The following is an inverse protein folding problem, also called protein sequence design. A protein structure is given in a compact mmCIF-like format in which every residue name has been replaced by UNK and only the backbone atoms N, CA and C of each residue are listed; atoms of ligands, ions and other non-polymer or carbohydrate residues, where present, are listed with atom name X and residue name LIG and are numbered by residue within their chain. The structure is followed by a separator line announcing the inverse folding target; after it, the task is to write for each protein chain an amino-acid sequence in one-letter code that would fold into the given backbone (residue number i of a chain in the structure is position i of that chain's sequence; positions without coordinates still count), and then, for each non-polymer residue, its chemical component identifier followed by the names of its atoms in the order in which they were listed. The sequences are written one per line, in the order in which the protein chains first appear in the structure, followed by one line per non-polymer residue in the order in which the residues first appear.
data_IF_493898672373
#
_entry.id   IF_493898672373
#
_cell.length_a   1.000
_cell.length_b   1.000
_cell.length_c   1.000
_cell.angle_alpha   90.00
_cell.angle_beta   90.00
_cell.angle_gamma   90.00
#
_symmetry.space_group_name_H-M   'P 1'
#
loop_
_entity.id
_entity.type
_entity.pdbx_description
1 polymer ?
#
# COMPACT_ATOMS: atom_id res chain seq x y z
N UNK A 1 84.36 -10.74 2.27
CA UNK A 1 83.59 -10.28 3.48
C UNK A 1 82.64 -11.20 3.26
N UNK A 2 82.17 -11.86 4.73
CA UNK A 2 81.21 -13.19 4.70
C UNK A 2 80.54 -11.86 5.31
N UNK A 3 79.02 -11.80 4.55
CA UNK A 3 77.90 -11.18 5.06
C UNK A 3 77.22 -11.91 5.95
N UNK A 4 77.05 -11.23 7.14
CA UNK A 4 76.69 -12.02 8.71
C UNK A 4 75.41 -12.39 8.39
N UNK A 5 75.25 -13.73 8.36
CA UNK A 5 74.37 -14.41 8.10
C UNK A 5 73.28 -14.58 9.27
N UNK A 6 74.11 -14.09 10.71
CA UNK A 6 73.19 -14.16 11.56
C UNK A 6 72.34 -12.94 11.68
N UNK A 7 72.92 -11.61 11.17
CA UNK A 7 71.90 -10.29 10.86
C UNK A 7 71.17 -10.34 9.88
N UNK A 8 71.12 -11.31 9.19
CA UNK A 8 70.19 -11.50 7.91
C UNK A 8 68.89 -12.15 8.67
N UNK A 9 69.17 -13.01 9.23
CA UNK A 9 68.16 -14.22 9.95
C UNK A 9 67.40 -13.43 11.38
N UNK A 10 68.21 -12.23 11.77
CA UNK A 10 67.56 -11.10 13.02
C UNK A 10 66.61 -10.09 12.44
N UNK A 11 66.91 -9.90 11.02
CA UNK A 11 66.06 -9.07 10.70
C UNK A 11 64.68 -9.09 9.66
N UNK A 12 64.69 -11.05 9.38
CA UNK A 12 63.76 -11.49 9.17
C UNK A 12 63.01 -12.33 9.98
N UNK A 13 63.32 -12.59 11.38
CA UNK A 13 62.65 -13.05 12.09
C UNK A 13 61.43 -11.36 12.74
N UNK A 14 62.55 -10.50 12.82
CA UNK A 14 61.68 -9.07 13.10
C UNK A 14 60.48 -8.66 12.17
N UNK A 15 60.94 -8.69 11.07
CA UNK A 15 59.81 -8.94 9.82
C UNK A 15 58.89 -9.23 10.19
N UNK A 16 58.96 -10.64 10.25
CA UNK A 16 58.13 -11.84 10.67
C UNK A 16 56.73 -11.61 11.96
N UNK A 17 57.50 -10.99 12.96
CA UNK A 17 57.25 -10.64 14.36
C UNK A 17 56.34 -9.22 13.80
N UNK A 18 57.12 -8.07 13.41
CA UNK A 18 55.96 -7.03 12.88
C UNK A 18 54.80 -7.48 11.87
N UNK A 19 55.15 -8.56 11.25
CA UNK A 19 53.68 -8.57 10.11
C UNK A 19 52.85 -9.46 11.27
N UNK A 20 53.51 -10.60 12.02
CA UNK A 20 52.44 -10.95 13.15
C UNK A 20 51.68 -9.88 13.50
N UNK A 21 52.60 -9.15 14.35
CA UNK A 21 51.69 -8.00 14.80
C UNK A 21 50.89 -6.92 14.26
N UNK A 22 50.96 -6.79 13.21
CA UNK A 22 49.79 -6.03 12.48
C UNK A 22 48.65 -6.68 11.79
N UNK A 23 49.07 -8.34 11.70
CA UNK A 23 47.67 -8.70 11.22
C UNK A 23 46.87 -9.67 12.73
N UNK A 24 47.66 -9.67 13.75
CA UNK A 24 47.14 -9.59 14.93
C UNK A 24 45.95 -8.36 15.57
N UNK A 25 46.75 -7.25 15.09
CA UNK A 25 46.32 -6.23 14.98
C UNK A 25 44.62 -5.87 14.18
N UNK A 26 44.56 -6.02 13.07
CA UNK A 26 44.11 -6.09 11.82
C UNK A 26 42.50 -7.18 11.90
N UNK A 27 43.20 -8.23 12.76
CA UNK A 27 41.99 -9.11 13.26
C UNK A 27 41.14 -8.31 14.35
N UNK A 28 42.06 -7.48 15.36
CA UNK A 28 40.99 -7.37 16.57
C UNK A 28 40.51 -6.26 16.39
N UNK A 29 41.10 -5.98 15.02
CA UNK A 29 40.46 -4.01 14.86
C UNK A 29 38.45 -5.08 14.06
N UNK A 30 39.23 -5.86 13.25
CA UNK A 30 37.99 -6.83 12.60
C UNK A 30 36.55 -7.00 13.59
N UNK A 31 36.92 -7.62 14.46
CA UNK A 31 36.00 -8.44 15.60
C UNK A 31 35.58 -7.33 15.92
N UNK A 32 36.37 -6.13 16.65
CA UNK A 32 35.74 -4.94 17.47
C UNK A 32 34.55 -4.45 16.71
N UNK A 33 35.04 -3.91 15.23
CA UNK A 33 34.00 -3.91 14.18
C UNK A 33 32.55 -4.37 13.99
N UNK A 34 32.70 -5.69 13.94
CA UNK A 34 31.79 -6.73 13.95
C UNK A 34 30.54 -6.45 15.30
N UNK A 35 31.39 -6.64 16.66
CA UNK A 35 30.75 -6.49 17.65
C UNK A 35 29.81 -5.07 17.83
N UNK A 36 30.50 -3.88 17.86
CA UNK A 36 29.73 -2.68 16.97
C UNK A 36 28.29 -2.85 16.18
N UNK A 37 28.66 -2.96 14.61
CA UNK A 37 27.42 -3.53 13.95
C UNK A 37 26.59 -4.26 14.67
N UNK A 38 27.20 -5.49 15.09
CA UNK A 38 26.09 -6.41 15.89
C UNK A 38 25.61 -5.42 17.15
N UNK A 39 25.85 -4.63 17.50
CA UNK A 39 25.09 -3.89 19.03
C UNK A 39 24.18 -2.64 18.19
N UNK A 40 24.35 -2.23 17.26
CA UNK A 40 23.95 -1.49 16.82
C UNK A 40 22.38 -2.40 15.78
N UNK A 41 22.86 -2.95 15.27
CA UNK A 41 21.94 -3.95 14.63
C UNK A 41 20.47 -4.83 16.12
N UNK A 42 21.25 -5.15 17.24
CA UNK A 42 20.24 -5.56 18.21
C UNK A 42 19.73 -4.14 18.72
N UNK A 43 20.50 -2.90 18.45
CA UNK A 43 19.67 -1.61 19.14
C UNK A 43 18.28 -1.40 18.24
N UNK A 44 18.50 -1.52 16.84
CA UNK A 44 17.37 -1.02 16.17
C UNK A 44 16.39 -1.83 15.94
N UNK A 45 16.81 -3.07 16.14
CA UNK A 45 15.82 -4.57 16.13
C UNK A 45 14.90 -4.36 17.23
N UNK A 46 15.70 -3.67 18.33
CA UNK A 46 14.58 -3.90 19.84
C UNK A 46 13.42 -3.32 19.51
N UNK A 47 13.34 -2.33 18.75
CA UNK A 47 11.87 -1.87 18.07
C UNK A 47 11.25 -1.80 17.62
N UNK A 48 11.52 -3.49 16.64
CA UNK A 48 10.35 -3.61 15.93
C UNK A 48 9.64 -4.70 16.64
N UNK A 49 8.45 -5.39 15.89
CA UNK A 49 7.26 -6.14 16.39
C UNK A 49 7.79 -7.59 16.68
N UNK A 50 9.01 -7.97 15.84
CA UNK A 50 9.44 -8.95 16.39
C UNK A 50 11.25 -9.07 16.52
N UNK A 51 11.71 -8.49 17.26
CA UNK A 51 12.80 -7.85 17.99
C UNK A 51 13.94 -9.17 17.81
N UNK A 52 13.71 -10.65 18.18
CA UNK A 52 14.40 -11.79 17.94
C UNK A 52 14.70 -12.02 16.46
N UNK A 53 13.65 -12.23 15.49
CA UNK A 53 13.55 -12.53 14.37
C UNK A 53 14.08 -11.51 13.38
N UNK A 54 13.87 -10.13 13.97
CA UNK A 54 15.03 -9.02 13.21
C UNK A 54 16.11 -9.58 13.50
N UNK A 55 16.90 -9.37 14.66
CA UNK A 55 17.92 -9.62 15.06
C UNK A 55 18.78 -10.74 14.44
N UNK A 56 18.22 -12.27 14.42
CA UNK A 56 18.34 -13.26 13.58
C UNK A 56 18.65 -13.05 12.13
N UNK A 57 17.43 -12.33 11.39
CA UNK A 57 17.62 -12.10 10.00
C UNK A 57 18.70 -11.27 9.62
N UNK A 58 18.69 -9.99 10.41
CA UNK A 58 20.54 -9.06 9.90
C UNK A 58 21.83 -9.53 10.12
N UNK A 59 21.51 -10.13 11.14
CA UNK A 59 23.10 -10.71 11.18
C UNK A 59 23.17 -12.02 10.67
N UNK A 60 22.37 -12.87 10.13
CA UNK A 60 22.92 -14.00 9.36
C UNK A 60 22.61 -13.29 7.90
N UNK A 61 22.90 -12.17 7.17
CA UNK A 61 22.64 -11.32 6.26
C UNK A 61 23.89 -11.64 5.22
N UNK A 62 24.11 -11.94 4.38
CA UNK A 62 25.54 -12.67 3.31
C UNK A 62 25.56 -10.73 3.06
N UNK A 63 25.51 -9.87 3.05
CA UNK A 63 25.73 -9.04 2.84
C UNK A 63 26.22 -7.82 3.79
N UNK A 64 26.17 -8.17 5.36
CA UNK A 64 26.92 -7.59 6.43
C UNK A 64 28.38 -7.32 6.22
N UNK A 65 28.56 -6.37 6.01
CA UNK A 65 30.11 -5.85 5.90
C UNK A 65 30.27 -5.14 7.51
N UNK A 66 30.88 -5.05 7.89
CA UNK A 66 31.07 -4.52 9.49
C UNK A 66 31.44 -2.98 9.07
N UNK A 67 32.43 -2.83 8.06
CA UNK A 67 32.66 -0.83 7.50
C UNK A 67 31.33 -0.73 7.13
N UNK A 68 30.33 -1.32 6.67
CA UNK A 68 29.39 -0.39 5.89
C UNK A 68 28.26 0.01 6.86
N UNK A 69 28.41 -0.46 8.65
CA UNK A 69 27.15 -0.55 9.37
C UNK A 69 27.64 0.71 10.64
N UNK A 70 27.38 2.11 10.04
CA UNK A 70 27.90 3.48 10.85
C UNK A 70 26.51 3.94 11.55
N UNK A 71 25.45 3.49 11.26
CA UNK A 71 24.14 4.46 12.01
C UNK A 71 22.64 3.85 11.48
N UNK A 72 21.88 3.61 12.66
CA UNK A 72 20.76 3.51 12.40
C UNK A 72 20.46 3.11 10.95
N UNK A 73 20.75 4.48 10.29
CA UNK A 73 19.79 3.94 8.61
C UNK A 73 20.77 3.10 7.62
N UNK A 74 21.52 3.00 8.37
CA UNK A 74 22.43 1.63 7.52
C UNK A 74 22.10 0.41 7.86
N UNK A 75 21.62 0.12 8.93
CA UNK A 75 20.66 -0.99 9.62
C UNK A 75 19.13 -0.95 8.67
N UNK A 76 18.55 -0.05 8.20
CA UNK A 76 17.07 -0.08 8.05
C UNK A 76 17.91 -0.68 6.05
N UNK A 77 18.65 0.46 5.92
CA UNK A 77 18.90 0.13 4.22
C UNK A 77 19.38 -1.28 4.27
N UNK A 78 20.33 -2.11 5.19
CA UNK A 78 20.86 -3.21 4.85
C UNK A 78 19.04 -4.19 5.00
N UNK A 79 18.50 -3.99 6.18
CA UNK A 79 17.05 -4.46 5.99
C UNK A 79 16.37 -4.35 4.75
N UNK A 80 15.79 -3.29 4.11
CA UNK A 80 15.16 -2.93 3.08
C UNK A 80 15.95 -3.84 2.07
N UNK A 81 17.57 -3.87 1.60
CA UNK A 81 17.91 -4.65 0.28
C UNK A 81 17.87 -6.41 0.63
N UNK A 82 17.42 -6.61 1.70
CA UNK A 82 17.16 -8.14 2.07
C UNK A 82 15.62 -8.30 1.97
N UNK A 83 15.33 -7.84 2.05
CA UNK A 83 13.96 -7.36 1.94
C UNK A 83 13.25 -7.42 0.42
N UNK A 84 14.31 -7.10 -0.78
CA UNK A 84 14.22 -6.73 -2.32
C UNK A 84 14.86 -8.02 -2.55
N UNK A 85 15.74 -8.76 -1.58
CA UNK A 85 16.24 -9.67 -2.64
C UNK A 85 15.03 -11.28 -2.02
N UNK A 86 14.57 -11.13 -1.00
CA UNK A 86 13.44 -11.82 -0.45
C UNK A 86 12.31 -12.21 -1.49
N UNK A 87 12.08 -10.56 -1.91
CA UNK A 87 11.00 -10.55 -2.64
C UNK A 87 10.85 -11.06 -3.91
N UNK A 88 11.93 -11.08 -4.40
CA UNK A 88 12.50 -11.24 -5.65
C UNK A 88 12.30 -12.88 -5.83
N UNK A 89 13.17 -13.43 -4.36
CA UNK A 89 12.91 -15.28 -4.51
C UNK A 89 11.49 -15.72 -3.96
N UNK A 90 10.52 -14.96 -3.33
CA UNK A 90 9.40 -15.20 -3.10
C UNK A 90 8.98 -15.12 -4.60
N UNK A 91 9.02 -14.10 -5.60
CA UNK A 91 8.35 -13.89 -6.88
C UNK A 91 8.65 -15.85 -7.92
N UNK A 92 9.91 -16.15 -7.61
CA UNK A 92 10.18 -17.08 -8.49
C UNK A 92 9.67 -18.22 -7.68
N UNK A 93 9.42 -18.10 -6.56
CA UNK A 93 9.12 -19.93 -5.89
C UNK A 93 7.09 -19.72 -6.11
N UNK A 94 6.97 -18.39 -6.01
CA UNK A 94 5.07 -18.37 -6.96
C UNK A 94 4.80 -18.70 -7.95
N UNK A 95 6.11 -18.24 -8.92
CA UNK A 95 6.02 -18.93 -10.38
C UNK A 95 6.09 -20.49 -10.80
N UNK A 96 7.18 -20.66 -9.64
CA UNK A 96 7.35 -22.05 -9.61
C UNK A 96 6.30 -22.63 -9.28
N UNK A 97 5.17 -22.59 -8.68
CA UNK A 97 4.14 -23.21 -7.73
C UNK A 97 3.19 -23.37 -8.92
N UNK A 98 3.12 -21.78 -9.70
CA UNK A 98 2.22 -21.88 -10.63
C UNK A 98 2.46 -22.97 -11.64
N UNK A 99 3.94 -23.16 -11.93
CA UNK A 99 4.47 -24.32 -13.26
C UNK A 99 4.11 -25.62 -13.07
N UNK A 100 4.62 -26.16 -11.72
CA UNK A 100 4.69 -27.11 -11.17
C UNK A 100 3.41 -27.72 -11.23
N UNK A 101 2.53 -27.28 -10.31
CA UNK A 101 1.49 -28.06 -9.89
C UNK A 101 0.55 -28.34 -11.13
N UNK A 102 0.64 -29.48 -11.02
CA UNK A 102 -0.35 -30.06 -12.14
C UNK A 102 -2.13 -30.07 -11.64
N UNK A 103 -2.54 -29.46 -12.69
CA UNK A 103 -4.04 -29.20 -12.00
C UNK A 103 -4.99 -27.95 -11.53
N UNK A 104 -4.43 -26.96 -11.70
CA UNK A 104 -4.52 -25.96 -10.71
C UNK A 104 -6.68 -25.37 -11.13
N UNK A 105 -7.10 -25.28 -10.79
CA UNK A 105 -8.72 -25.03 -10.41
C UNK A 105 -8.13 -23.69 -11.43
N UNK A 106 -9.26 -22.59 -12.04
CA UNK A 106 -9.18 -21.68 -12.49
C UNK A 106 -8.80 -20.91 -11.49
N UNK A 107 -10.46 -20.38 -10.29
CA UNK A 107 -9.64 -19.89 -9.18
C UNK A 107 -8.13 -19.86 -8.92
N UNK A 108 -7.30 -21.06 -8.35
CA UNK A 108 -6.38 -21.13 -8.08
C UNK A 108 -5.14 -20.50 -8.80
N UNK A 109 -5.40 -20.51 -10.59
CA UNK A 109 -4.74 -20.10 -11.38
C UNK A 109 -4.88 -18.47 -11.24
N UNK A 110 -6.47 -17.79 -10.70
CA UNK A 110 -6.67 -16.37 -10.53
C UNK A 110 -5.84 -15.72 -9.43
N UNK A 111 -5.80 -16.43 -8.46
CA UNK A 111 -5.39 -16.44 -7.24
C UNK A 111 -4.02 -16.14 -7.53
N UNK A 112 -2.91 -17.05 -8.27
CA UNK A 112 -1.90 -16.91 -8.65
C UNK A 112 -0.83 -15.97 -9.18
N UNK A 113 -2.12 -15.16 -10.40
CA UNK A 113 -1.63 -14.17 -11.30
C UNK A 113 -2.00 -12.77 -10.14
N UNK A 114 -2.90 -13.39 -9.21
CA UNK A 114 -3.19 -11.74 -8.45
C UNK A 114 -2.13 -11.15 -7.31
N UNK A 115 -1.55 -12.73 -6.99
CA UNK A 115 -0.36 -12.88 -5.93
C UNK A 115 0.92 -12.26 -6.83
N UNK A 116 1.40 -12.89 -7.80
CA UNK A 116 2.14 -12.51 -8.64
C UNK A 116 2.28 -10.75 -9.55
N UNK A 117 1.23 -10.38 -9.08
CA UNK A 117 1.00 -8.58 -9.47
C UNK A 117 1.28 -8.06 -8.08
N UNK A 118 0.62 -8.27 -7.03
CA UNK A 118 0.80 -7.72 -5.39
C UNK A 118 2.55 -8.11 -5.24
N UNK A 119 3.77 -9.26 -5.55
CA UNK A 119 4.64 -9.51 -5.45
C UNK A 119 5.53 -8.45 -6.63
N UNK A 120 4.77 -7.88 -7.66
CA UNK A 120 5.63 -7.15 -8.27
C UNK A 120 5.79 -5.61 -7.29
N UNK A 121 4.12 -5.32 -7.05
CA UNK A 121 4.17 -4.01 -6.83
C UNK A 121 4.91 -3.93 -5.20
N UNK A 122 4.75 -4.98 -4.06
CA UNK A 122 5.66 -5.03 -3.58
C UNK A 122 7.33 -4.86 -3.59
N UNK A 123 7.64 -5.03 -4.99
CA UNK A 123 9.31 -4.65 -4.90
C UNK A 123 9.38 -3.45 -5.18
N UNK A 124 8.66 -2.49 -6.27
CA UNK A 124 8.72 -1.60 -6.31
C UNK A 124 8.30 -1.16 -5.13
N UNK A 125 7.48 -1.04 -3.74
CA UNK A 125 7.33 -0.06 -2.87
C UNK A 125 8.53 0.17 -2.06
N UNK A 126 9.23 -1.15 -2.13
CA UNK A 126 10.49 -1.41 -1.12
C UNK A 126 11.53 -0.98 -2.01
N UNK A 127 11.47 -0.63 -3.33
CA UNK A 127 12.98 -0.48 -4.02
C UNK A 127 12.40 1.87 -3.62
N UNK A 128 11.38 1.97 -3.98
CA UNK A 128 10.88 3.50 -3.56
C UNK A 128 11.07 3.63 -2.57
N UNK A 129 10.63 2.87 -1.25
CA UNK A 129 11.35 3.25 0.17
C UNK A 129 12.55 3.23 0.52
N UNK A 130 13.68 2.33 -0.49
CA UNK A 130 15.64 2.10 -0.32
C UNK A 130 15.66 3.48 -0.62
N UNK A 131 14.94 4.36 -1.83
CA UNK A 131 15.03 5.93 -2.67
C UNK A 131 15.06 6.36 -1.80
N UNK A 132 14.05 6.70 -1.14
CA UNK A 132 13.33 7.95 -0.53
C UNK A 132 14.44 7.56 1.30
N UNK A 133 14.81 6.47 1.78
CA UNK A 133 15.48 6.54 2.80
C UNK A 133 16.76 6.89 2.82
N UNK A 134 17.31 6.45 1.15
CA UNK A 134 18.90 7.25 0.69
C UNK A 134 18.61 8.82 0.43
N UNK A 135 17.44 9.16 0.04
CA UNK A 135 17.47 10.70 -0.16
C UNK A 135 17.17 11.45 1.63
N UNK A 136 16.61 10.99 2.49
CA UNK A 136 16.19 11.21 3.60
C UNK A 136 17.59 12.00 4.10
N UNK A 137 17.60 12.64 5.62
CA UNK A 137 16.13 13.52 5.53
C UNK A 137 16.78 14.88 4.48
N UNK A 138 17.84 15.57 3.69
CA UNK A 138 18.23 16.31 3.35
C UNK A 138 18.45 16.21 1.57
N UNK A 139 18.19 15.05 1.28
CA UNK A 139 18.00 14.73 -0.25
C UNK A 139 17.19 14.76 -0.56
N UNK A 140 17.22 15.04 -2.13
CA UNK A 140 15.99 14.93 -3.24
C UNK A 140 14.79 16.40 -3.11
N UNK A 141 13.52 16.50 -3.59
CA UNK A 141 12.68 17.35 -3.63
C UNK A 141 11.70 17.67 -2.57
N UNK A 142 11.67 16.09 -1.99
CA UNK A 142 10.53 16.03 -1.04
C UNK A 142 10.77 16.59 0.95
N UNK A 143 10.51 17.22 1.42
CA UNK A 143 10.54 17.49 2.40
C UNK A 143 10.84 16.33 3.64
N UNK A 144 11.35 16.61 4.50
CA UNK A 144 11.28 15.08 5.76
C UNK A 144 10.63 14.55 6.05
N UNK A 145 9.07 15.42 6.76
CA UNK A 145 7.86 14.54 6.71
C UNK A 145 7.33 14.03 5.70
N UNK A 146 7.09 14.58 4.14
CA UNK A 146 6.94 13.54 3.24
C UNK A 146 8.02 12.27 3.28
N UNK A 147 9.17 12.43 3.05
CA UNK A 147 9.94 11.24 3.55
C UNK A 147 9.33 10.23 4.08
N UNK A 148 9.42 10.69 5.23
CA UNK A 148 9.11 10.05 6.26
C UNK A 148 7.82 9.09 6.38
N UNK A 149 6.70 9.85 6.04
CA UNK A 149 5.95 9.10 5.24
C UNK A 149 5.29 8.38 4.74
N UNK A 150 5.68 8.96 3.23
CA UNK A 150 6.21 8.10 2.16
C UNK A 150 6.78 6.41 2.11
N UNK A 151 8.21 6.34 3.18
CA UNK A 151 8.73 5.07 3.37
C UNK A 151 7.32 4.57 4.68
N UNK A 152 6.77 5.00 5.26
CA UNK A 152 5.74 4.41 6.49
C UNK A 152 4.95 3.54 5.43
N UNK A 153 4.05 4.04 4.58
CA UNK A 153 2.91 3.85 3.66
C UNK A 153 3.21 2.80 2.85
N UNK A 154 4.92 3.03 2.02
CA UNK A 154 5.04 2.18 0.84
C UNK A 154 5.24 0.32 1.87
N UNK A 155 5.99 0.61 2.91
CA UNK A 155 6.34 -0.59 3.73
C UNK A 155 4.82 -1.16 4.18
N UNK A 156 3.80 -0.51 4.63
CA UNK A 156 2.64 -0.57 4.95
C UNK A 156 2.21 -1.15 3.80
N UNK A 157 2.04 -0.53 2.66
CA UNK A 157 1.27 -1.14 1.56
C UNK A 157 2.03 -3.09 0.87
N UNK A 158 3.39 -2.91 1.17
CA UNK A 158 3.84 -4.43 0.67
C UNK A 158 3.69 -5.13 1.77
N UNK A 159 3.66 -5.25 3.45
CA UNK A 159 2.83 -5.44 3.76
C UNK A 159 1.45 -6.36 3.83
N UNK A 160 0.54 -5.45 3.11
CA UNK A 160 -1.13 -5.46 2.73
C UNK A 160 -1.09 -6.24 1.49
N UNK A 161 0.14 -6.36 0.92
CA UNK A 161 0.29 -7.17 -0.59
C UNK A 161 0.59 -8.74 -0.19
N UNK A 162 1.20 -8.62 0.96
CA UNK A 162 1.75 -10.49 1.31
C UNK A 162 0.34 -10.99 2.05
N UNK A 163 -0.34 -10.40 2.46
CA UNK A 163 -1.50 -10.90 3.06
C UNK A 163 -2.74 -11.09 2.23
N UNK A 164 -2.33 -10.42 1.26
CA UNK A 164 -3.77 -10.05 0.00
C UNK A 164 -3.70 -11.11 -0.94
N UNK A 165 -1.93 -11.80 -0.90
CA UNK A 165 -1.81 -12.63 -2.01
C UNK A 165 -2.29 -14.43 -1.11
N UNK A 166 -1.95 -13.75 0.23
CA UNK A 166 -2.80 -15.73 0.87
C UNK A 166 -4.16 -15.76 0.97
N UNK A 167 -4.76 -14.35 1.26
CA UNK A 167 -6.23 -14.55 1.07
C UNK A 167 -7.12 -14.73 0.07
N UNK A 168 -6.41 -15.02 -1.01
CA UNK A 168 -6.78 -15.70 -2.08
C UNK A 168 -6.60 -16.90 -2.98
N UNK A 169 -6.30 -17.72 -1.49
CA UNK A 169 -5.98 -18.76 -1.46
C UNK A 169 -7.35 -19.54 -0.24
N UNK A 170 -8.19 -18.80 0.30
CA UNK A 170 -8.61 -18.83 1.51
C UNK A 170 -10.14 -19.84 1.53
N UNK A 171 -10.59 -20.17 0.49
CA UNK A 171 -11.77 -20.53 0.27
C UNK A 171 -12.14 -22.35 0.48
N UNK A 172 -11.34 -22.43 -0.40
CA UNK A 172 -11.83 -24.02 -0.48
C UNK A 172 -10.29 -25.36 -0.09
N UNK A 173 -10.34 -26.68 -0.10
CA UNK A 173 -9.32 -27.08 1.03
C UNK A 173 -8.49 -27.78 -0.55
N UNK A 174 -8.38 -27.21 -1.47
CA UNK A 174 -7.78 -26.98 -2.82
C UNK A 174 -6.48 -25.95 -2.39
N UNK A 175 -7.21 -24.71 -2.58
CA UNK A 175 -6.35 -23.46 -2.20
C UNK A 175 -5.69 -23.34 -0.65
N UNK A 176 -6.06 -24.24 -0.05
CA UNK A 176 -5.27 -24.18 1.03
C UNK A 176 -4.02 -24.81 0.88
N UNK A 177 -3.98 -25.72 0.25
CA UNK A 177 -2.63 -26.68 -0.36
C UNK A 177 -2.06 -25.65 -1.10
N UNK A 178 -2.24 -24.93 -1.65
CA UNK A 178 -1.33 -23.95 -2.26
C UNK A 178 -0.75 -22.77 -1.34
N UNK A 179 -1.80 -22.30 -0.73
CA UNK A 179 -1.40 -21.47 0.66
C UNK A 179 -0.56 -21.78 1.77
N UNK A 180 -0.11 -23.19 1.63
CA UNK A 180 0.50 -23.45 2.76
C UNK A 180 1.84 -23.55 2.27
N UNK A 181 1.94 -23.81 1.09
CA UNK A 181 3.29 -23.88 -0.45
C UNK A 181 4.05 -22.54 0.04
N UNK A 182 2.72 -21.16 0.02
CA UNK A 182 3.39 -19.74 -0.20
C UNK A 182 3.37 -19.04 1.74
N UNK A 183 2.97 -19.81 2.34
CA UNK A 183 2.52 -18.99 3.58
C UNK A 183 4.22 -18.56 3.85
N UNK A 184 4.93 -19.84 4.39
CA UNK A 184 6.54 -20.10 4.38
C UNK A 184 6.69 -17.95 3.97
N UNK A 185 7.22 -17.82 2.55
CA UNK A 185 7.61 -17.08 1.43
C UNK A 185 7.11 -15.72 2.06
N UNK A 186 5.62 -15.63 2.46
CA UNK A 186 4.86 -14.63 1.66
C UNK A 186 5.21 -14.27 3.85
N UNK A 187 4.90 -14.93 4.87
CA UNK A 187 5.30 -13.91 6.16
C UNK A 187 6.62 -13.44 6.39
N UNK A 188 7.96 -14.52 5.21
CA UNK A 188 8.83 -14.45 5.72
C UNK A 188 9.26 -12.85 5.14
N UNK A 189 8.66 -12.42 3.54
CA UNK A 189 8.88 -10.87 3.19
C UNK A 189 7.81 -10.27 4.43
N UNK A 190 6.33 -10.70 4.65
CA UNK A 190 5.97 -9.35 5.34
C UNK A 190 6.49 -8.71 6.89
N UNK A 191 7.38 -9.65 7.39
CA UNK A 191 8.24 -9.97 8.60
C UNK A 191 9.51 -8.79 8.62
N UNK A 192 9.92 -8.55 7.43
CA UNK A 192 10.78 -8.16 6.58
C UNK A 192 11.01 -6.72 6.51
N UNK A 193 9.24 -6.50 6.34
CA UNK A 193 8.97 -5.18 5.63
C UNK A 193 8.32 -4.51 7.24
N UNK A 194 7.56 -5.49 8.25
CA UNK A 194 7.31 -5.36 9.54
C UNK A 194 9.04 -4.57 9.72
N UNK A 195 10.05 -5.38 10.19
CA UNK A 195 11.07 -5.01 10.99
C UNK A 195 11.73 -3.58 9.85
N UNK A 196 11.98 -3.34 8.69
CA UNK A 196 12.03 -1.70 8.37
C UNK A 196 10.94 -0.82 8.44
N UNK A 197 9.76 -1.16 8.58
CA UNK A 197 8.73 -0.06 9.00
C UNK A 197 9.01 0.55 10.14
N UNK A 198 9.02 -0.48 11.36
CA UNK A 198 9.23 0.11 12.87
C UNK A 198 10.50 1.06 12.61
N UNK A 199 11.70 0.36 12.39
CA UNK A 199 13.08 0.97 12.24
C UNK A 199 13.18 2.21 11.76
N UNK A 200 12.31 2.60 10.49
CA UNK A 200 12.25 3.75 10.04
C UNK A 200 11.06 4.56 10.48
N UNK A 201 10.28 4.28 11.54
CA UNK A 201 9.85 4.61 12.18
C UNK A 201 10.25 5.68 13.73
N UNK A 202 10.99 4.44 14.05
CA UNK A 202 11.54 4.98 15.02
C UNK A 202 12.70 6.26 15.36
N UNK A 203 13.32 5.48 13.46
CA UNK A 203 14.67 6.84 12.93
C UNK A 203 13.64 8.53 12.93
N UNK A 204 12.54 8.33 12.29
CA UNK A 204 11.78 9.86 11.77
C UNK A 204 10.97 9.77 13.40
N UNK A 205 11.25 9.56 13.53
CA UNK A 205 9.83 9.79 14.74
C UNK A 205 11.59 10.77 16.05
N UNK A 206 12.51 10.05 15.92
CA UNK A 206 13.57 10.47 17.01
C UNK A 206 14.08 12.23 16.74
N UNK A 207 13.77 12.09 15.03
CA UNK A 207 14.50 13.12 13.87
C UNK A 207 13.47 14.57 14.17
N UNK A 208 11.64 13.88 14.21
CA UNK A 208 10.52 15.01 14.48
C UNK A 208 10.76 15.76 15.89
N UNK A 209 10.91 14.88 17.14
CA UNK A 209 11.49 14.84 18.56
C UNK A 209 12.10 15.81 18.20
N UNK A 210 13.56 15.71 17.59
CA UNK A 210 14.57 16.51 17.80
C UNK A 210 14.73 18.11 17.41
N UNK A 211 13.51 18.15 16.17
CA UNK A 211 12.97 19.40 15.67
C UNK A 211 12.30 20.23 16.51
N UNK A 212 11.64 19.22 17.25
CA UNK A 212 10.73 20.10 18.12
C UNK A 212 10.93 20.89 19.41
N UNK A 213 12.50 20.94 19.80
CA UNK A 213 12.99 21.46 20.58
C UNK A 213 13.43 23.11 19.91
N UNK A 214 13.08 23.99 21.43
CA UNK A 214 12.45 25.04 20.89
C UNK A 214 13.37 25.97 20.22
N UNK A 215 13.22 26.50 19.37
CA UNK A 215 13.57 27.73 18.44
C UNK A 215 12.07 28.52 18.04
N UNK A 216 12.34 29.54 19.08
CA UNK A 216 11.52 30.43 19.17
C UNK A 216 10.42 31.05 18.92
N UNK A 217 9.58 30.67 19.57
CA UNK A 217 7.70 31.42 20.06
C UNK A 217 7.26 32.23 18.71
N UNK A 218 6.76 31.25 17.45
CA UNK A 218 5.65 31.72 16.89
C UNK A 218 4.32 31.17 16.50
N UNK A 219 3.32 30.87 17.42
CA UNK A 219 2.32 30.76 17.79
C UNK A 219 1.45 31.46 16.62
N UNK A 220 1.22 31.43 15.67
CA UNK A 220 -0.35 32.08 14.33
C UNK A 220 -0.91 31.55 15.25
N UNK A 221 -2.07 32.44 15.47
CA UNK A 221 -3.46 31.66 15.99
C UNK A 221 -3.98 31.74 14.70
N UNK A 222 -4.99 30.97 14.42
CA UNK A 222 -5.13 31.10 13.30
C UNK A 222 -7.20 31.66 13.66
N UNK A 223 -7.33 32.27 13.06
CA UNK A 223 -8.50 33.39 12.96
C UNK A 223 -9.91 32.22 12.79
N UNK A 224 -10.38 32.00 13.85
CA UNK A 224 -11.90 31.27 13.32
C UNK A 224 -12.61 32.24 12.50
N UNK A 225 -12.48 31.85 11.21
CA UNK A 225 -13.27 32.54 10.26
C UNK A 225 -14.30 31.93 10.11
N UNK A 226 -15.81 33.21 10.15
CA UNK A 226 -17.10 32.91 10.70
C UNK A 226 -18.28 32.11 9.83
N UNK A 227 -18.87 31.78 10.56
CA UNK A 227 -20.34 30.55 9.71
C UNK A 227 -20.67 31.12 8.39
N UNK A 228 -20.43 29.80 8.02
CA UNK A 228 -20.33 29.55 6.35
C UNK A 228 -20.05 27.89 5.79
N UNK A 229 -20.57 27.43 5.30
CA UNK A 229 -20.33 26.02 4.80
C UNK A 229 -18.49 25.82 5.18
N UNK A 230 -18.21 25.11 5.81
CA UNK A 230 -16.43 24.52 6.17
C UNK A 230 -15.92 24.03 5.31
N UNK A 231 -15.29 24.81 4.60
CA UNK A 231 -14.33 24.56 3.17
C UNK A 231 -13.79 23.36 2.91
N UNK A 232 -14.05 22.70 2.32
CA UNK A 232 -13.60 21.42 1.75
C UNK A 232 -11.97 21.04 2.44
N UNK A 233 -12.13 20.17 3.68
CA UNK A 233 -10.25 20.41 4.01
C UNK A 233 -9.44 19.35 2.91
N UNK A 234 -9.01 19.74 1.84
CA UNK A 234 -8.44 18.56 0.65
C UNK A 234 -7.05 18.27 1.63
N UNK A 235 -7.17 17.44 1.22
CA UNK A 235 -5.13 16.63 1.92
C UNK A 235 -4.18 17.28 0.99
N UNK A 236 -3.27 17.93 2.03
CA UNK A 236 -2.06 18.53 1.61
C UNK A 236 -1.27 18.14 -0.02
N UNK A 237 -1.19 16.57 -0.18
CA UNK A 237 -0.43 16.30 -1.39
C UNK A 237 -1.56 16.34 -2.80
N UNK A 238 -3.17 16.68 -2.64
CA UNK A 238 -3.31 16.84 -3.37
C UNK A 238 -3.37 18.09 -4.24
N UNK A 239 -2.74 18.20 -5.31
CA UNK A 239 -2.87 19.80 -5.77
C UNK A 239 -3.90 20.46 -6.08
N UNK A 240 -3.24 22.32 -6.35
CA UNK A 240 -4.50 22.98 -6.24
C UNK A 240 -5.18 22.90 -8.05
N UNK A 241 -4.31 22.48 -8.85
CA UNK A 241 -4.81 22.53 -10.17
C UNK A 241 -6.22 20.67 -10.03
N UNK A 242 -5.58 19.78 -9.28
CA UNK A 242 -6.70 18.60 -9.37
C UNK A 242 -7.51 19.02 -8.58
N UNK A 243 -7.38 19.92 -7.53
CA UNK A 243 -8.77 20.84 -7.21
C UNK A 243 -10.09 20.99 -7.56
N UNK A 244 -8.88 22.08 -8.41
CA UNK A 244 -9.73 22.75 -9.22
C UNK A 244 -10.34 21.94 -10.15
N UNK A 245 -9.81 20.54 -11.05
CA UNK A 245 -10.41 20.29 -11.89
C UNK A 245 -11.40 19.61 -10.92
N UNK A 246 -11.56 18.68 -9.72
CA UNK A 246 -12.71 18.29 -9.03
C UNK A 246 -13.53 18.92 -8.82
N UNK A 247 -13.73 20.22 -8.52
CA UNK A 247 -14.55 21.11 -8.35
C UNK A 247 -14.81 21.78 -9.58
N UNK A 248 -14.44 21.94 -10.77
CA UNK A 248 -14.79 22.21 -11.94
C UNK A 248 -16.18 22.57 -12.02
N UNK A 249 -17.49 23.25 -12.78
CA UNK A 249 -18.38 22.81 -13.77
C UNK A 249 -18.16 22.29 -15.14
N UNK A 250 -16.79 22.48 -15.64
CA UNK A 250 -16.42 21.70 -16.92
C UNK A 250 -14.95 21.40 -16.55
N UNK A 251 -14.52 20.49 -17.56
CA UNK A 251 -13.33 20.00 -17.73
C UNK A 251 -12.93 19.44 -19.01
N UNK A 252 -12.86 20.42 -19.44
CA UNK A 252 -11.68 19.65 -21.13
C UNK A 252 -10.92 18.59 -20.84
N UNK A 253 -11.49 17.59 -22.00
CA UNK A 253 -11.37 15.79 -21.64
C UNK A 253 -10.12 15.85 -22.48
N UNK A 254 -9.13 15.13 -22.41
CA UNK A 254 -7.81 14.60 -23.79
C UNK A 254 -9.44 13.55 -24.66
N UNK A 255 -9.67 12.73 -24.46
CA UNK A 255 -10.70 11.59 -24.83
C UNK A 255 -12.38 11.75 -24.36
N UNK A 256 -13.03 11.20 -25.06
CA UNK A 256 -14.17 11.19 -25.03
C UNK A 256 -14.99 9.48 -24.86
N UNK A 257 -15.43 8.85 -24.23
CA UNK A 257 -16.28 7.16 -24.26
C UNK A 257 -17.71 8.37 -24.34
N UNK A 258 -17.96 7.16 -25.43
CA UNK A 258 -19.57 7.56 -25.47
C UNK A 258 -20.24 6.23 -26.01
N UNK A 259 -21.15 5.37 -24.91
CA UNK A 259 -21.51 4.08 -25.54
C UNK A 259 -23.00 4.21 -26.88
N UNK A 260 -23.16 5.08 -27.03
CA UNK A 260 -23.72 5.46 -28.32
C UNK A 260 -22.80 5.75 -29.67
N UNK A 261 -21.46 5.69 -29.45
CA UNK A 261 -20.57 6.01 -30.65
C UNK A 261 -20.42 7.18 -30.70
N UNK A 262 -20.81 8.44 -30.83
CA UNK A 262 -20.57 9.66 -30.30
C UNK A 262 -19.13 10.70 -29.98
N UNK A 263 -18.59 9.37 -29.43
CA UNK A 263 -17.04 9.80 -28.63
C UNK A 263 -15.77 9.04 -29.47
N UNK A 264 -14.76 9.14 -28.82
CA UNK A 264 -13.41 8.72 -29.68
C UNK A 264 -13.49 7.03 -29.65
N UNK A 265 -13.75 6.44 -28.22
CA UNK A 265 -14.51 5.60 -27.54
C UNK A 265 -15.55 4.97 -27.33
N UNK A 266 -16.04 3.88 -27.28
CA UNK A 266 -17.28 2.96 -27.01
C UNK A 266 -16.87 2.29 -25.60
N UNK A 267 -16.27 1.85 -25.18
CA UNK A 267 -15.77 1.56 -23.99
C UNK A 267 -14.88 2.69 -23.52
N UNK A 268 -14.63 2.13 -21.77
CA UNK A 268 -13.97 3.08 -20.98
C UNK A 268 -12.67 2.27 -20.91
N UNK A 269 -12.43 0.85 -21.19
CA UNK A 269 -11.50 0.02 -21.61
C UNK A 269 -10.28 0.36 -22.56
N UNK A 270 -10.75 0.77 -23.89
CA UNK A 270 -10.30 1.16 -24.66
C UNK A 270 -9.47 2.36 -24.41
N UNK A 271 -10.44 3.51 -23.74
CA UNK A 271 -9.86 5.05 -23.53
C UNK A 271 -8.71 4.55 -22.44
N UNK A 272 -8.86 3.47 -21.68
CA UNK A 272 -7.52 3.44 -20.93
C UNK A 272 -6.36 2.78 -21.37
N UNK A 273 -6.44 1.99 -22.02
CA UNK A 273 -5.47 1.33 -22.80
C UNK A 273 -4.81 2.22 -24.00
N UNK A 274 -5.56 3.58 -24.51
CA UNK A 274 -4.96 4.27 -25.50
C UNK A 274 -4.42 5.59 -24.52
N UNK A 275 -4.33 5.99 -23.32
CA UNK A 275 -4.08 6.71 -22.16
C UNK A 275 -2.36 6.29 -22.47
N UNK A 276 -1.88 7.32 -22.15
CA UNK A 276 -0.32 7.37 -22.09
C UNK A 276 -0.12 6.79 -20.84
N UNK A 277 1.01 5.96 -20.78
CA UNK A 277 1.79 5.52 -20.15
C UNK A 277 3.25 6.21 -18.92
N UNK A 278 2.97 6.29 -18.02
CA UNK A 278 3.64 7.15 -17.03
C UNK A 278 3.32 8.81 -17.04
N UNK A 279 2.21 8.67 -17.82
CA UNK A 279 2.21 10.66 -17.74
C UNK A 279 2.53 11.51 -16.58
N UNK A 280 3.08 12.45 -16.89
CA UNK A 280 3.42 13.38 -15.48
C UNK A 280 2.68 14.11 -15.56
N UNK A 281 1.69 14.89 -16.88
CA UNK A 281 0.28 15.62 -16.99
C UNK A 281 -0.84 14.71 -16.33
N UNK A 282 -1.83 15.51 -16.11
CA UNK A 282 -2.96 14.81 -16.07
C UNK A 282 -3.72 14.51 -17.21
N UNK A 283 -4.56 13.54 -17.15
CA UNK A 283 -5.04 12.73 -18.73
C UNK A 283 -6.88 12.33 -18.69
N UNK A 284 -7.59 13.17 -19.27
CA UNK A 284 -8.49 13.01 -18.41
C UNK A 284 -9.75 12.56 -19.50
N UNK A 285 -10.44 11.58 -19.49
CA UNK A 285 -10.77 10.42 -20.29
C UNK A 285 -12.65 11.07 -19.32
N UNK A 286 -13.22 11.93 -20.16
CA UNK A 286 -14.70 12.21 -20.20
C UNK A 286 -15.70 10.89 -20.62
N UNK A 287 -16.45 10.45 -19.38
CA UNK A 287 -17.25 9.18 -19.75
C UNK A 287 -18.93 9.75 -19.76
N UNK A 288 -19.44 9.65 -21.31
CA UNK A 288 -20.62 10.25 -21.39
C UNK A 288 -21.61 9.61 -20.41
N UNK A 289 -22.79 9.87 -20.57
CA UNK A 289 -23.99 9.35 -19.93
C UNK A 289 -24.31 7.77 -20.50
N UNK A 290 -24.80 6.83 -19.90
CA UNK A 290 -24.94 5.46 -20.15
C UNK A 290 -24.45 4.43 -19.40
N UNK A 291 -24.68 3.14 -19.27
CA UNK A 291 -24.24 2.10 -18.65
C UNK A 291 -23.57 1.23 -19.31
N UNK A 292 -22.32 1.36 -18.92
CA UNK A 292 -20.94 0.62 -19.31
C UNK A 292 -20.69 -0.76 -18.72
N UNK A 293 -20.74 -2.05 -19.12
CA UNK A 293 -20.87 -3.49 -18.43
C UNK A 293 -19.50 -3.98 -18.91
N UNK A 294 -18.58 -3.54 -18.38
CA UNK A 294 -17.04 -3.92 -18.52
C UNK A 294 -16.85 -3.89 -17.12
N UNK A 295 -15.30 -4.92 -16.97
CA UNK A 295 -14.77 -4.93 -15.52
C UNK A 295 -13.53 -3.77 -16.68
N UNK A 296 -12.80 -3.06 -15.66
CA UNK A 296 -11.72 -1.96 -16.36
C UNK A 296 -10.68 -1.57 -14.88
N UNK A 297 -9.77 -1.90 -15.33
CA UNK A 297 -8.14 -2.15 -14.74
C UNK A 297 -7.48 -0.71 -15.41
N UNK A 298 -7.20 0.17 -14.10
CA UNK A 298 -6.18 1.23 -14.16
C UNK A 298 -5.20 1.01 -14.09
N UNK A 299 -4.14 0.34 -14.52
CA UNK A 299 -2.65 -0.49 -14.22
C UNK A 299 -1.84 0.44 -13.19
N UNK A 300 -0.77 0.31 -13.04
CA UNK A 300 0.42 0.86 -12.39
C UNK A 300 1.24 2.04 -13.18
N UNK A 301 1.20 1.41 -14.41
CA UNK A 301 1.47 2.37 -15.97
C UNK A 301 1.02 3.34 -15.88
N UNK A 302 -0.11 3.51 -15.64
CA UNK A 302 -1.15 4.62 -16.53
C UNK A 302 -1.65 5.73 -15.21
N UNK A 303 -0.70 6.70 -14.57
CA UNK A 303 -0.32 7.42 -13.59
C UNK A 303 -1.29 8.63 -14.32
N UNK A 304 -1.60 9.70 -13.39
CA UNK A 304 -2.32 11.00 -13.86
C UNK A 304 -3.80 10.65 -14.29
N UNK A 305 -4.37 9.26 -14.58
CA UNK A 305 -5.55 9.37 -15.33
C UNK A 305 -6.87 10.08 -14.23
N UNK A 306 -8.16 10.43 -14.93
CA UNK A 306 -8.96 11.20 -14.27
C UNK A 306 -10.07 10.84 -15.07
N UNK A 307 -11.41 10.40 -14.61
CA UNK A 307 -12.48 9.78 -15.20
C UNK A 307 -13.08 11.19 -14.85
N UNK A 308 -14.18 11.47 -15.73
CA UNK A 308 -15.04 12.56 -14.93
C UNK A 308 -16.37 11.86 -15.66
N UNK A 309 -17.08 11.49 -15.27
CA UNK A 309 -18.64 11.23 -15.66
C UNK A 309 -19.42 12.80 -15.92
N UNK A 310 -20.59 11.97 -16.60
CA UNK A 310 -22.04 13.48 -17.26
C UNK A 310 -22.42 13.58 -15.75
N UNK A 311 -22.38 12.85 -14.78
CA UNK A 311 -23.40 12.60 -13.70
C UNK A 311 -23.09 10.96 -12.72
N UNK A 312 -23.16 11.15 -11.53
CA UNK A 312 -23.01 9.93 -10.68
C UNK A 312 -24.02 9.04 -10.73
N UNK A 313 -25.34 9.63 -11.26
CA UNK A 313 -26.25 8.44 -11.48
C UNK A 313 -27.04 8.53 -13.20
N UNK A 314 -26.03 8.95 -13.87
CA UNK A 314 -26.43 8.63 -15.47
C UNK A 314 -24.85 8.09 -15.89
N UNK A 315 -23.94 8.20 -15.53
CA UNK A 315 -22.41 7.65 -16.06
C UNK A 315 -22.62 5.97 -15.27
N UNK A 316 -22.68 4.94 -15.42
CA UNK A 316 -22.27 3.68 -14.27
C UNK A 316 -21.60 2.57 -15.17
N UNK A 317 -20.49 2.48 -14.63
CA UNK A 317 -19.30 1.48 -14.64
C UNK A 317 -20.06 -0.05 -13.67
N UNK A 318 -20.92 -1.38 -14.58
CA UNK A 318 -20.87 -2.04 -13.76
C UNK A 318 -20.35 -3.48 -14.44
N UNK A 319 -20.21 -4.54 -13.29
CA UNK A 319 -19.77 -5.76 -13.53
C UNK A 319 -20.46 -6.42 -12.28
N UNK A 320 -20.42 -7.68 -12.23
CA UNK A 320 -20.91 -9.01 -11.93
C UNK A 320 -19.99 -10.33 -11.28
N UNK A 321 -18.59 -10.03 -11.16
CA UNK A 321 -17.69 -10.96 -10.60
C UNK A 321 -17.28 -10.94 -9.57
N UNK A 322 -17.66 -12.15 -8.81
CA UNK A 322 -18.02 -12.69 -7.32
C UNK A 322 -17.24 -13.86 -7.01
N UNK A 323 -16.88 -14.40 -5.24
CA UNK A 323 -16.04 -15.74 -5.23
C UNK A 323 -16.63 -16.88 -5.43
N UNK A 324 -18.54 -16.82 -5.40
CA UNK A 324 -19.12 -17.72 -5.46
C UNK A 324 -18.94 -18.22 -6.91
N UNK A 325 -18.88 -17.73 -7.99
CA UNK A 325 -18.68 -18.13 -9.21
C UNK A 325 -17.51 -17.92 -9.46
N UNK A 326 -16.36 -18.26 -8.70
CA UNK A 326 -14.74 -18.48 -8.92
C UNK A 326 -13.70 -17.76 -9.09
N UNK A 327 -14.04 -16.44 -8.88
CA UNK A 327 -13.04 -15.10 -8.77
C UNK A 327 -12.40 -15.20 -6.94
N UNK A 328 -11.40 -14.74 -7.24
CA UNK A 328 -10.93 -14.00 -5.53
C UNK A 328 -11.50 -12.58 -5.99
N UNK A 329 -11.71 -12.04 -4.23
CA UNK A 329 -11.90 -11.05 -3.70
C UNK A 329 -11.18 -9.62 -4.42
N UNK A 330 -10.04 -10.51 -4.33
CA UNK A 330 -9.31 -8.85 -4.94
C UNK A 330 -9.33 -8.94 -7.10
N UNK A 331 -9.74 -9.85 -7.64
CA UNK A 331 -9.90 -10.18 -9.34
C UNK A 331 -11.79 -9.70 -9.31
N UNK A 332 -12.03 -9.58 -8.16
CA UNK A 332 -13.58 -9.81 -8.21
C UNK A 332 -14.13 -7.67 -8.89
N UNK A 333 -13.27 -6.92 -8.51
CA UNK A 333 -13.65 -5.86 -8.57
C UNK A 333 -14.62 -5.26 -10.25
N UNK A 334 -14.98 -4.61 -10.25
CA UNK A 334 -15.81 -3.84 -11.28
C UNK A 334 -14.70 -3.13 -11.98
N UNK A 335 -14.29 -1.98 -11.36
CA UNK A 335 -12.96 -0.90 -11.09
C UNK A 335 -11.98 -1.59 -10.43
N UNK A 336 -10.67 -1.42 -11.02
CA UNK A 336 -9.51 -1.58 -10.41
C UNK A 336 -8.40 -0.71 -10.37
N UNK A 337 -8.02 0.26 -9.73
CA UNK A 337 -7.04 1.42 -9.78
C UNK A 337 -5.94 1.23 -9.27
N UNK A 338 -4.73 1.10 -9.92
CA UNK A 338 -3.30 0.87 -9.32
C UNK A 338 -2.03 2.04 -9.58
N UNK A 339 -2.62 2.75 -11.03
CA UNK A 339 -2.09 3.66 -11.57
C UNK A 339 -1.56 5.04 -10.46
N UNK A 340 -0.91 5.35 -9.61
CA UNK A 340 -0.78 6.87 -8.86
C UNK A 340 -1.42 7.82 -9.49
N UNK A 341 -2.25 8.78 -8.53
CA UNK A 341 -2.43 9.89 -8.39
C UNK A 341 -4.24 10.36 -9.20
N UNK A 342 -5.03 8.56 -9.41
CA UNK A 342 -5.78 8.56 -10.27
C UNK A 342 -6.63 9.35 -9.36
N UNK A 343 -7.88 10.46 -10.54
CA UNK A 343 -8.93 10.87 -10.11
C UNK A 343 -10.15 10.27 -10.59
N UNK A 344 -11.42 10.48 -9.80
CA UNK A 344 -12.45 10.19 -10.30
C UNK A 344 -13.49 11.10 -10.04
N UNK A 345 -14.78 11.66 -10.34
CA UNK A 345 -15.82 12.38 -10.51
C UNK A 345 -16.86 11.98 -11.15
N UNK A 346 -17.99 12.12 -10.16
CA UNK A 346 -19.51 12.36 -11.29
C UNK A 346 -19.97 10.76 -12.04
N UNK A 347 -19.28 9.77 -11.41
CA UNK A 347 -19.84 8.37 -11.58
C UNK A 347 -19.72 7.68 -10.54
N UNK A 348 -20.85 6.66 -10.97
CA UNK A 348 -20.83 5.09 -10.35
C UNK A 348 -20.43 4.15 -11.12
N UNK A 349 -19.28 3.07 -9.89
CA UNK A 349 -18.95 1.79 -9.93
C UNK A 349 -20.26 1.10 -9.27
N UNK A 350 -20.28 0.03 -9.74
CA UNK A 350 -22.01 -1.05 -9.29
C UNK A 350 -21.05 -2.27 -9.60
N UNK A 351 -21.16 -3.46 -8.44
CA UNK A 351 -21.34 -4.73 -8.48
C UNK A 351 -22.74 -5.35 -8.33
N UNK A 352 -23.14 -5.74 -9.22
CA UNK A 352 -24.24 -6.04 -9.52
C UNK A 352 -24.88 -7.97 -9.15
N UNK A 353 -23.82 -8.55 -8.49
CA UNK A 353 -23.71 -10.34 -8.34
C UNK A 353 -24.61 -10.50 -7.31
N UNK A 354 -24.81 -9.78 -6.20
CA UNK A 354 -25.90 -9.64 -5.22
C UNK A 354 -25.86 -10.42 -3.78
N UNK A 355 -26.23 -10.47 -2.69
CA UNK A 355 -25.98 -10.95 -1.14
C UNK A 355 -25.82 -12.29 -1.15
N UNK A 356 -26.11 -12.67 -2.21
CA UNK A 356 -25.86 -14.67 -1.89
C UNK A 356 -24.72 -15.02 -3.08
N UNK A 357 -23.94 -14.03 -3.40
CA UNK A 357 -22.74 -14.51 -4.18
C UNK A 357 -21.24 -13.90 -3.30
N UNK A 358 -21.61 -13.36 -1.61
CA UNK A 358 -20.70 -13.36 -1.19
C UNK A 358 -19.80 -11.93 -1.89
N UNK A 359 -18.29 -12.01 -1.58
CA UNK A 359 -17.89 -11.07 -1.66
C UNK A 359 -17.89 -10.78 -3.44
N UNK A 360 -18.00 -9.33 -3.63
CA UNK A 360 -18.10 -8.59 -4.90
C UNK A 360 -17.84 -6.98 -5.28
N UNK A 361 -16.32 -7.09 -5.34
CA UNK A 361 -16.08 -5.61 -5.31
C UNK A 361 -16.54 -4.83 -6.43
N UNK A 362 -17.07 -3.07 -5.95
CA UNK A 362 -17.49 -2.54 -7.19
C UNK A 362 -16.24 -1.98 -7.09
N UNK A 363 -15.32 -1.20 -6.58
CA UNK A 363 -14.48 -0.49 -6.74
C UNK A 363 -13.00 -1.07 -5.60
N UNK A 364 -12.01 -1.44 -6.42
CA UNK A 364 -10.78 -1.58 -5.70
C UNK A 364 -9.61 -0.59 -5.64
N UNK A 365 -8.89 0.12 -5.24
CA UNK A 365 -8.06 1.05 -4.86
C UNK A 365 -6.56 1.10 -4.46
N UNK A 366 -5.92 0.18 -4.98
CA UNK A 366 -4.20 0.60 -4.74
C UNK A 366 -3.73 1.72 -5.40
N UNK A 367 -4.03 2.36 -5.16
CA UNK A 367 -3.17 4.04 -5.91
C UNK A 367 -3.01 4.72 -4.93
N UNK A 368 -1.57 5.40 -4.71
CA UNK A 368 -1.44 5.97 -4.15
C UNK A 368 -2.13 7.85 -4.65
N UNK A 369 -2.37 8.41 -3.70
CA UNK A 369 -2.71 9.69 -4.16
C UNK A 369 -3.52 10.02 -4.92
N UNK A 370 -4.58 9.00 -4.54
CA UNK A 370 -6.12 8.75 -5.59
C UNK A 370 -7.47 9.87 -5.01
N UNK A 371 -7.75 10.07 -5.27
CA UNK A 371 -9.67 10.94 -4.76
C UNK A 371 -10.36 10.94 -5.98
N UNK A 372 -11.95 10.87 -4.85
CA UNK A 372 -12.72 10.54 -5.96
C UNK A 372 -13.89 11.93 -5.23
N UNK A 373 -14.70 12.04 -5.66
CA UNK A 373 -15.16 13.52 -5.78
C UNK A 373 -16.98 13.23 -6.21
N UNK A 374 -17.84 13.19 -5.49
CA UNK A 374 -19.54 12.82 -5.48
C UNK A 374 -19.51 11.43 -6.72
N UNK A 375 -19.08 10.54 -6.44
CA UNK A 375 -18.64 9.47 -7.28
C UNK A 375 -19.83 8.21 -6.04
N UNK A 376 -19.98 6.75 -6.89
CA UNK A 376 -21.12 6.42 -6.47
C UNK A 376 -20.27 5.02 -5.97
N UNK A 377 -20.32 4.10 -4.65
CA UNK A 377 -19.84 2.77 -5.62
C UNK A 377 -21.35 2.11 -4.39
N UNK A 378 -21.03 0.99 -5.10
CA UNK A 378 -22.73 0.57 -5.28
C UNK A 378 -22.28 -1.41 -5.53
N UNK A 379 -22.69 -2.26 -3.81
CA UNK A 379 -22.84 -3.76 -4.40
C UNK A 379 -23.26 -4.38 -3.02
N UNK A 380 -23.03 -5.47 -2.18
CA UNK A 380 -23.31 -6.17 -1.45
C UNK A 380 -22.51 -6.42 -0.28
N UNK A 381 -21.65 -7.37 -0.44
CA UNK A 381 -20.67 -7.72 0.65
C UNK A 381 -19.29 -6.89 -0.31
N UNK A 382 -18.60 -6.47 0.56
CA UNK A 382 -17.26 -6.06 -0.23
C UNK A 382 -17.03 -4.87 -0.95
N UNK A 383 -18.05 -3.89 -1.21
CA UNK A 383 -18.36 -2.50 -1.77
C UNK A 383 -17.34 -2.20 -2.60
N UNK A 384 -16.44 -1.66 -1.57
CA UNK A 384 -15.38 -0.98 -1.83
C UNK A 384 -14.17 -0.64 -0.90
N UNK A 385 -13.49 -1.56 -1.75
CA UNK A 385 -11.86 -1.98 -1.03
C UNK A 385 -10.79 -1.31 -0.95
N UNK A 386 -10.47 -0.38 -0.11
CA UNK A 386 -9.58 0.62 0.13
C UNK A 386 -8.41 0.07 0.35
N UNK A 387 -8.06 -1.23 -0.71
CA UNK A 387 -6.42 -2.09 -0.47
C UNK A 387 -5.45 -1.45 -0.06
N UNK A 388 -4.98 -0.80 -0.09
CA UNK A 388 -3.93 0.00 -0.04
C UNK A 388 -3.18 1.46 -0.18
N UNK A 389 -2.50 2.40 0.65
CA UNK A 389 -1.61 3.74 0.24
C UNK A 389 -2.78 4.82 0.16
N UNK A 390 -2.48 5.89 -0.17
CA UNK A 390 -3.12 7.16 0.74
C UNK A 390 -4.44 7.13 -0.52
N UNK A 391 -5.90 7.73 -0.07
CA UNK A 391 -6.72 7.84 -0.65
C UNK A 391 -7.44 8.82 0.39
N UNK A 392 -8.66 9.33 -1.03
CA UNK A 392 -9.40 10.61 -0.26
C UNK A 392 -10.80 10.15 -1.18
N UNK A 393 -11.88 10.47 -0.12
CA UNK A 393 -13.03 10.43 -1.23
C UNK A 393 -14.04 11.32 -0.23
N UNK A 394 -14.83 12.43 -1.13
CA UNK A 394 -15.21 13.69 -0.87
C UNK A 394 -16.99 13.15 -1.63
N UNK A 395 -18.01 13.56 -0.79
CA UNK A 395 -19.20 13.91 -1.23
C UNK A 395 -19.19 12.90 -1.98
N UNK A 396 -19.35 11.25 -1.30
CA UNK A 396 -19.47 10.29 -2.29
C UNK A 396 -20.86 9.33 -1.75
N UNK A 397 -21.31 8.79 -2.53
CA UNK A 397 -22.18 7.61 -1.62
C UNK A 397 -21.60 6.30 -1.41
N UNK A 398 -21.65 5.40 -0.47
CA UNK A 398 -21.17 4.04 -0.95
C UNK A 398 -22.12 3.00 0.23
N UNK A 399 -22.52 2.32 -0.63
CA UNK A 399 -23.65 1.31 -0.16
C UNK A 399 -23.41 -0.35 -0.35
N UNK A 400 -23.69 -1.51 0.85
CA UNK A 400 -23.43 -2.36 1.12
C UNK A 400 -24.26 -2.59 2.67
N UNK A 401 -23.46 -4.55 2.44
CA UNK A 401 -23.64 -5.30 3.42
C UNK A 401 -22.66 -5.42 4.79
N UNK A 402 -22.54 -6.63 4.22
CA UNK A 402 -20.80 -7.02 4.93
C UNK A 402 -19.59 -6.66 4.63
N UNK A 403 -18.64 -6.21 5.12
CA UNK A 403 -17.27 -5.57 5.12
C UNK A 403 -17.44 -4.79 4.09
N UNK A 404 -18.50 -3.63 4.16
CA UNK A 404 -18.42 -2.70 2.87
C UNK A 404 -17.66 -2.10 2.61
N UNK A 405 -16.76 -1.37 3.44
CA UNK A 405 -15.61 -0.50 3.25
C UNK A 405 -14.50 -1.60 3.56
N UNK A 406 -13.59 -1.92 3.04
CA UNK A 406 -12.51 -3.24 3.62
C UNK A 406 -10.88 -3.01 3.14
N UNK A 407 -10.00 -3.01 3.72
CA UNK A 407 -8.88 -3.23 3.00
C UNK A 407 -7.48 -2.54 4.28
N UNK A 408 -6.49 -2.02 3.98
CA UNK A 408 -5.65 -1.36 4.86
C UNK A 408 -4.59 -0.39 4.12
N UNK A 409 -5.45 1.03 3.24
CA UNK A 409 -5.25 2.00 2.95
C UNK A 409 -5.51 2.64 3.99
N UNK A 410 -4.18 4.07 3.65
CA UNK A 410 -5.04 5.39 4.31
C UNK A 410 -6.06 6.30 3.88
N UNK A 411 -7.17 5.98 4.61
CA UNK A 411 -8.05 6.18 3.60
C UNK A 411 -9.61 7.41 4.80
N UNK A 412 -9.00 8.38 3.60
CA UNK A 412 -10.43 9.34 4.31
C UNK A 412 -11.87 9.20 3.61
N UNK A 413 -12.93 9.39 4.50
CA UNK A 413 -13.51 9.42 3.89
C UNK A 413 -14.64 11.02 4.28
N UNK A 414 -14.58 11.84 3.77
CA UNK A 414 -14.98 13.07 4.03
C UNK A 414 -16.51 13.12 4.06
N UNK A 415 -17.42 13.89 4.25
CA UNK A 415 -18.90 14.65 3.79
C UNK A 415 -19.53 12.93 3.23
N UNK A 416 -19.53 12.02 3.31
CA UNK A 416 -19.36 10.84 2.47
C UNK A 416 -20.74 10.34 2.81
N UNK A 417 -21.81 9.72 2.17
CA UNK A 417 -23.00 9.42 2.73
C UNK A 417 -23.15 7.44 2.45
N UNK A 418 -22.90 7.03 3.79
CA UNK A 418 -22.76 5.51 4.34
C UNK A 418 -23.90 4.73 4.60
N UNK A 419 -24.27 4.19 3.83
CA UNK A 419 -25.68 3.34 4.17
C UNK A 419 -25.39 2.12 4.00
N UNK A 420 -25.80 1.51 4.85
CA UNK A 420 -26.13 -0.51 4.74
C UNK A 420 -27.70 -0.58 4.39
N UNK A 421 -27.13 -1.60 3.14
CA UNK A 421 -28.95 -2.23 2.65
C UNK A 421 -29.11 -3.72 3.28
N UNK A 422 -30.21 -3.97 2.43
CA UNK A 422 -30.47 -4.79 3.41
C UNK A 422 -30.16 -6.46 2.96
N UNK A 423 -29.28 -7.14 4.03
CA UNK A 423 -28.71 -8.09 3.69
C UNK A 423 -29.12 -9.70 3.27
N UNK A 424 -28.95 -10.85 3.19
CA UNK A 424 -29.26 -12.19 3.64
C UNK A 424 -29.88 -12.65 5.12
N UNK A 425 -31.22 -13.24 5.06
CA UNK A 425 -31.22 -13.57 5.98
C UNK A 425 -30.40 -14.44 7.04
N UNK A 426 -30.03 -13.43 8.17
CA UNK A 426 -28.88 -14.03 9.56
C UNK A 426 -27.86 -13.60 9.45
N UNK A 427 -27.27 -12.85 7.75
CA UNK A 427 -26.09 -12.17 7.67
C UNK A 427 -26.03 -10.47 8.64
N UNK A 428 -25.11 -10.05 9.41
CA UNK A 428 -25.40 -8.99 9.82
C UNK A 428 -24.34 -7.68 8.92
N UNK A 429 -24.72 -6.64 9.24
CA UNK A 429 -23.95 -5.61 8.14
C UNK A 429 -22.77 -5.43 9.36
N UNK A 430 -21.95 -4.77 8.47
CA UNK A 430 -20.32 -4.22 8.45
C UNK A 430 -20.15 -3.24 8.00
N UNK A 431 -19.88 -1.97 8.79
CA UNK A 431 -19.38 -1.03 8.13
C UNK A 431 -17.96 -1.32 7.47
N UNK A 432 -17.36 -1.39 8.45
CA UNK A 432 -15.82 -1.16 8.04
C UNK A 432 -15.11 -2.67 8.34
N UNK A 433 -13.85 -3.15 8.04
CA UNK A 433 -13.31 -4.39 8.39
C UNK A 433 -12.14 -3.75 7.90
N UNK A 434 -11.17 -3.04 9.00
CA UNK A 434 -9.63 -2.30 8.64
C UNK A 434 -9.07 -3.54 8.93
N UNK A 435 -8.10 -3.94 7.65
CA UNK A 435 -7.07 -5.13 8.20
C UNK A 435 -5.26 -4.52 8.37
N UNK A 436 -5.84 -3.73 9.69
CA UNK A 436 -4.00 -2.97 10.24
C UNK A 436 -3.18 -4.52 10.67
N UNK A 437 -2.45 -5.12 10.57
CA UNK A 437 -1.80 -5.74 11.46
C UNK A 437 -0.23 -6.02 11.64
N UNK A 438 0.19 -4.50 11.69
CA UNK A 438 1.51 -4.47 12.59
C UNK A 438 1.04 -2.41 12.90
N UNK A 439 1.06 -2.52 14.26
CA UNK A 439 0.94 -1.10 14.72
C UNK A 439 1.47 0.06 14.62
N UNK A 440 3.08 -0.19 13.56
CA UNK A 440 3.79 0.88 13.00
C UNK A 440 2.97 1.24 11.62
N UNK A 441 2.31 0.96 11.41
CA UNK A 441 1.50 1.08 10.03
C UNK A 441 0.91 2.12 10.32
N UNK A 442 0.90 3.08 9.16
CA UNK A 442 0.79 4.71 9.34
C UNK A 442 -1.19 4.44 8.64
N UNK A 443 -1.95 3.57 8.70
CA UNK A 443 -3.20 2.78 7.54
C UNK A 443 -3.90 2.94 8.54
N UNK A 444 -5.16 3.34 8.17
CA UNK A 444 -6.68 3.37 9.14
C UNK A 444 -7.79 3.95 7.89
N UNK A 445 -8.99 3.99 8.31
CA UNK A 445 -10.12 4.14 7.19
C UNK A 445 -10.67 5.45 8.80
N UNK A 446 -11.05 6.40 8.11
CA UNK A 446 -11.03 7.33 8.79
C UNK A 446 -12.50 7.90 8.27
N UNK A 447 -13.62 8.25 8.94
CA UNK A 447 -15.19 8.73 9.05
C UNK A 447 -15.23 9.77 9.29
N UNK A 448 -15.59 11.12 9.48
CA UNK A 448 -15.75 11.78 10.71
C UNK A 448 -17.46 12.22 10.74
N UNK A 449 -18.04 11.12 9.68
CA UNK A 449 -19.45 11.40 9.65
C UNK A 449 -20.12 9.85 10.57
N UNK A 450 -20.72 9.43 11.16
CA UNK A 450 -20.98 8.30 11.66
C UNK A 450 -21.99 7.79 10.18
N UNK A 451 -22.01 6.39 9.81
CA UNK A 451 -22.74 5.81 8.81
C UNK A 451 -24.21 6.45 9.25
N UNK A 452 -24.98 6.12 8.17
CA UNK A 452 -26.46 6.42 8.86
C UNK A 452 -27.08 5.20 8.24
N UNK A 453 -28.40 4.78 9.09
CA UNK A 453 -28.79 3.47 9.19
C UNK A 453 -29.67 3.82 7.89
N UNK A 454 -30.10 3.02 6.79
CA UNK A 454 -31.02 3.09 5.83
C UNK A 454 -32.17 2.99 6.83
N UNK A 455 -32.96 4.36 6.26
CA UNK A 455 -34.40 4.32 6.50
C UNK A 455 -35.56 3.25 6.27
N UNK A 456 -35.41 2.06 6.57
CA UNK A 456 -36.54 1.06 6.50
C UNK A 456 -37.68 1.41 7.19
N UNK A 457 -38.27 2.14 6.22
CA UNK A 457 -40.17 2.29 6.59
C UNK A 457 -40.55 1.21 7.33
N UNK A 458 -41.04 1.06 8.54
CA UNK A 458 -41.29 -0.29 9.13
C UNK A 458 -40.61 -0.87 10.62
N UNK A 459 -40.09 -0.01 11.57
CA UNK A 459 -40.52 -1.03 13.10
C UNK A 459 -39.54 -2.00 13.04
N UNK A 460 -38.28 -1.88 13.80
CA UNK A 460 -38.44 -2.61 15.71
C UNK A 460 -36.91 -2.47 15.90
N UNK A 461 -36.80 -1.39 17.50
CA UNK A 461 -36.04 -1.19 17.87
C UNK A 461 -35.17 -2.67 17.99
N UNK A 462 -33.75 -2.38 17.85
CA UNK A 462 -32.59 -3.56 18.08
C UNK A 462 -31.03 -2.01 18.64
N UNK A 463 -31.35 -2.57 19.70
CA UNK A 463 -29.78 -1.27 20.63
C UNK A 463 -28.78 -2.65 19.74
N UNK A 464 -27.93 -1.70 19.10
CA UNK A 464 -26.59 -2.22 18.77
C UNK A 464 -25.28 -1.20 19.63
N UNK A 465 -24.76 -1.59 20.60
CA UNK A 465 -23.47 -1.50 20.76
C UNK A 465 -22.91 -0.97 20.38
N UNK A 466 -22.39 0.08 19.80
CA UNK A 466 -21.22 0.80 19.12
C UNK A 466 -20.01 1.03 20.17
N UNK A 467 -19.00 -0.01 20.46
CA UNK A 467 -17.84 0.57 20.87
C UNK A 467 -16.70 0.69 19.70
N UNK A 468 -16.49 2.16 19.70
CA UNK A 468 -15.59 2.80 19.46
C UNK A 468 -14.71 3.43 20.37
N UNK A 469 -13.45 2.23 20.24
CA UNK A 469 -12.76 2.66 21.48
C UNK A 469 -11.30 2.23 21.02
N UNK A 470 -10.59 3.22 20.15
CA UNK A 470 -9.09 3.64 20.20
C UNK A 470 -8.70 3.77 21.49
N UNK A 471 -7.14 3.09 21.49
CA UNK A 471 -6.21 3.46 22.42
C UNK A 471 -4.76 2.98 21.64
#
# INVERSE_FOLDING_TARGET
MPENTHAKNMKRKLFFAIFASFFLLALAIDDNRHREARSLIKSSCSSTLYPDLCLSQLTSSPSLTSDAMKSPKDVVALALNLTITSVQHNYFTIKKVAATRRRLTVRERTALHDCLEMVDETLDEVRETLADLLAYPNGGSKSVSELAEDMKTLLSAAMTNQESCLDGFSHDSANKKVREALLGGQMHVFHLCSHALAMVKNITDADAANRRLPSSNRRLKEEIKEEGQEPIQWPQWLSAGDRRLLQSTTVTPDVTVAADGSGDYRTVSEAVEAAPERSERRYVIKIKAGVYRENVEVTSRKTNLMFVGDGRTTTIITGSRNVVDGSTTFNSATVAVVGEGFLARDITFENTAGPSKHQAVALRVNSDFSAFYRCCMLAYQDTLYVHSLRQFYFGCFIAGTVDFIFGNAAAVLQDCDIHARRPNPSQRNMVTAQGRDDPNQNTGTFSPKPPQPAIVSELRRFRTNLFVRQV
#
